data_IF_362649946638
#
_entry.id   IF_362649946638
#
_cell.length_a   1.000
_cell.length_b   1.000
_cell.length_c   1.000
_cell.angle_alpha   90.00
_cell.angle_beta   90.00
_cell.angle_gamma   90.00
#
_symmetry.space_group_name_H-M   'P 1'
#
loop_
_entity.id
_entity.type
_entity.pdbx_description
1 polymer ?
#
# COMPACT_ATOMS: atom_id res chain seq x y z
N UNK A 1 -8.47 18.75 -18.64
CA UNK A 1 -8.73 17.99 -17.23
C UNK A 1 -9.70 16.97 -17.51
N UNK A 2 -10.34 16.25 -18.75
CA UNK A 2 -11.05 14.83 -18.32
C UNK A 2 -10.45 14.06 -19.35
N UNK A 3 -8.87 13.74 -19.63
CA UNK A 3 -8.50 13.03 -20.88
C UNK A 3 -7.39 11.67 -19.77
N UNK A 4 -6.93 12.55 -18.52
CA UNK A 4 -5.96 11.77 -17.98
C UNK A 4 -6.73 10.81 -16.84
N UNK A 5 -8.10 10.53 -16.08
CA UNK A 5 -8.64 9.57 -15.53
C UNK A 5 -9.29 8.64 -16.02
N UNK A 6 -9.72 9.14 -17.26
CA UNK A 6 -9.97 7.80 -18.58
C UNK A 6 -8.75 6.85 -18.76
N UNK A 7 -7.81 7.29 -18.78
CA UNK A 7 -6.79 6.21 -19.18
C UNK A 7 -6.01 5.18 -18.09
N UNK A 8 -6.31 6.20 -16.70
CA UNK A 8 -5.55 5.28 -15.85
C UNK A 8 -6.88 4.64 -15.18
N UNK A 9 -7.90 4.08 -15.33
CA UNK A 9 -9.04 3.68 -15.03
C UNK A 9 -9.09 2.55 -16.01
N UNK A 10 -8.48 2.65 -17.48
CA UNK A 10 -8.43 0.96 -18.35
C UNK A 10 -7.43 0.72 -18.11
N UNK A 11 -6.27 1.22 -17.57
CA UNK A 11 -5.06 0.88 -17.23
C UNK A 11 -4.87 -0.07 -15.75
N UNK A 12 -5.25 -0.11 -14.81
CA UNK A 12 -5.35 -0.69 -13.56
C UNK A 12 -6.16 -2.03 -13.93
N UNK A 13 -7.39 -1.93 -15.06
CA UNK A 13 -8.57 -2.85 -15.01
C UNK A 13 -8.12 -4.18 -15.99
N UNK A 14 -7.08 -4.22 -16.39
CA UNK A 14 -6.18 -5.66 -17.20
C UNK A 14 -5.43 -6.33 -16.51
N UNK A 15 -4.65 -6.43 -15.23
CA UNK A 15 -4.33 -6.56 -14.69
C UNK A 15 -4.87 -7.62 -13.58
N UNK A 16 -5.78 -6.88 -12.59
CA UNK A 16 -6.57 -7.65 -11.47
C UNK A 16 -8.18 -7.46 -10.80
N UNK A 17 -8.40 -6.03 -11.99
CA UNK A 17 -9.78 -5.35 -11.48
C UNK A 17 -10.26 -5.46 -12.80
N UNK A 18 -11.43 -5.74 -12.40
CA UNK A 18 -13.00 -5.66 -12.78
C UNK A 18 -13.05 -4.37 -13.95
N UNK A 19 -13.03 -4.18 -15.14
CA UNK A 19 -13.39 -3.10 -15.56
C UNK A 19 -14.79 -3.21 -15.57
N UNK A 20 -15.71 -1.96 -14.62
CA UNK A 20 -17.26 -1.94 -14.95
C UNK A 20 -17.13 -0.79 -15.91
N UNK A 21 -17.39 -1.48 -17.64
CA UNK A 21 -17.46 -0.64 -18.70
C UNK A 21 -19.03 -1.00 -18.65
N UNK A 22 -19.90 -0.42 -19.14
CA UNK A 22 -21.37 -1.05 -19.18
C UNK A 22 -21.86 -2.04 -20.16
N UNK A 23 -22.08 -3.10 -19.64
CA UNK A 23 -21.96 -4.55 -20.89
C UNK A 23 -21.43 -5.61 -20.72
N UNK A 24 -20.19 -5.23 -19.43
CA UNK A 24 -18.66 -6.53 -19.88
C UNK A 24 -18.64 -7.20 -18.51
N UNK A 25 -18.96 -8.49 -18.50
CA UNK A 25 -18.58 -9.60 -17.45
C UNK A 25 -18.09 -8.97 -16.58
N UNK A 26 -18.13 -9.59 -15.22
CA UNK A 26 -17.46 -9.00 -13.92
C UNK A 26 -15.92 -10.18 -14.41
N UNK A 27 -15.97 -11.08 -15.04
CA UNK A 27 -14.51 -12.05 -15.37
C UNK A 27 -14.67 -12.44 -16.84
N UNK A 28 -13.42 -12.59 -17.17
CA UNK A 28 -12.78 -12.93 -18.41
C UNK A 28 -12.93 -14.10 -18.78
N UNK A 29 -12.21 -14.77 -17.52
CA UNK A 29 -11.78 -16.15 -17.93
C UNK A 29 -10.42 -16.56 -18.14
N UNK A 30 -9.79 -15.17 -18.70
CA UNK A 30 -8.55 -15.52 -19.82
C UNK A 30 -7.64 -16.33 -18.30
N UNK A 31 -7.83 -16.04 -17.43
CA UNK A 31 -6.38 -16.29 -16.00
C UNK A 31 -7.08 -17.53 -15.25
N UNK A 32 -7.66 -18.53 -15.75
CA UNK A 32 -7.98 -20.08 -15.26
C UNK A 32 -7.44 -20.53 -15.28
N UNK A 33 -6.24 -20.29 -16.33
CA UNK A 33 -4.94 -21.28 -16.60
C UNK A 33 -3.62 -21.15 -15.59
N UNK A 34 -3.91 -20.10 -14.90
CA UNK A 34 -2.62 -20.00 -13.93
C UNK A 34 -2.05 -18.79 -14.31
N UNK A 35 -2.75 -18.02 -15.45
CA UNK A 35 -1.92 -17.40 -15.91
C UNK A 35 -2.54 -15.45 -16.12
N UNK A 36 -1.53 -14.68 -16.19
CA UNK A 36 -2.20 -13.10 -16.41
C UNK A 36 -1.62 -12.22 -17.14
N UNK A 37 -1.90 -11.25 -17.54
CA UNK A 37 -1.28 -9.83 -18.47
C UNK A 37 -0.65 -9.41 -17.66
N UNK A 38 0.59 -8.79 -17.72
CA UNK A 38 1.25 -7.38 -16.92
C UNK A 38 0.38 -6.10 -17.55
N UNK A 39 0.89 -4.86 -17.22
CA UNK A 39 0.66 -3.66 -17.91
C UNK A 39 2.01 -3.72 -19.74
N UNK A 40 1.01 -3.70 -20.35
CA UNK A 40 1.74 -3.91 -21.72
C UNK A 40 0.95 -5.03 -22.38
N UNK A 41 0.38 -6.01 -21.77
CA UNK A 41 -0.20 -7.23 -22.39
C UNK A 41 0.88 -8.64 -22.13
N UNK A 42 1.57 -8.73 -21.97
CA UNK A 42 2.63 -9.87 -21.70
C UNK A 42 2.19 -10.48 -20.62
N UNK A 43 2.59 -11.46 -21.19
CA UNK A 43 1.61 -12.84 -20.29
C UNK A 43 2.51 -13.25 -19.89
N UNK A 44 2.29 -14.03 -18.54
CA UNK A 44 3.57 -14.13 -17.05
C UNK A 44 2.50 -15.02 -16.42
N UNK A 45 2.78 -16.13 -15.38
CA UNK A 45 2.41 -17.12 -14.42
C UNK A 45 1.98 -15.97 -13.50
N UNK A 46 0.82 -16.82 -12.58
CA UNK A 46 0.56 -16.21 -11.25
C UNK A 46 1.13 -16.17 -10.28
N UNK A 47 2.35 -16.91 -10.32
CA UNK A 47 3.43 -16.55 -9.26
C UNK A 47 4.75 -16.07 -10.04
N UNK A 48 4.64 -15.52 -10.83
CA UNK A 48 5.70 -14.62 -11.35
C UNK A 48 6.07 -13.37 -9.98
N UNK A 49 7.28 -13.04 -9.83
CA UNK A 49 7.88 -12.10 -8.68
C UNK A 49 7.33 -11.16 -9.01
N UNK A 50 7.05 -10.17 -10.06
CA UNK A 50 6.10 -8.80 -10.52
C UNK A 50 4.78 -8.90 -10.11
N UNK A 51 4.10 -10.38 -10.14
CA UNK A 51 2.62 -10.32 -9.76
C UNK A 51 2.34 -10.92 -7.86
N UNK A 52 3.63 -11.24 -7.67
CA UNK A 52 3.06 -11.28 -6.26
C UNK A 52 3.53 -10.31 -5.62
N UNK A 53 4.82 -9.41 -6.17
CA UNK A 53 5.49 -7.97 -5.28
C UNK A 53 3.80 -7.16 -5.87
N UNK A 54 3.06 -6.80 -6.97
CA UNK A 54 1.87 -5.98 -7.12
C UNK A 54 0.85 -6.58 -6.53
N UNK A 55 0.77 -8.08 -6.09
CA UNK A 55 -0.86 -8.44 -5.61
C UNK A 55 -0.43 -8.09 -3.57
N UNK A 56 1.01 -8.30 -3.50
CA UNK A 56 0.69 -8.39 -2.18
C UNK A 56 0.68 -6.09 -1.79
N UNK A 57 1.12 -5.53 -3.02
CA UNK A 57 0.51 -4.31 -2.02
C UNK A 57 -0.86 -4.13 -2.78
N UNK A 58 -2.03 -4.89 -3.25
CA UNK A 58 -3.03 -4.25 -3.41
C UNK A 58 -3.94 -5.12 -2.11
N UNK A 59 -3.26 -6.22 -1.49
CA UNK A 59 -3.56 -6.19 -0.33
C UNK A 59 -3.37 -5.26 1.11
N UNK A 60 -2.22 -4.53 0.74
CA UNK A 60 -2.15 -3.75 1.85
C UNK A 60 -2.84 -2.56 1.50
N UNK A 61 -3.36 -2.21 0.61
CA UNK A 61 -4.59 -1.26 -0.05
C UNK A 61 -5.43 -1.32 0.98
N UNK A 62 -6.10 -2.81 0.35
CA UNK A 62 -7.59 -3.21 0.89
C UNK A 62 -7.70 -3.32 2.19
N UNK A 63 -6.50 -3.65 3.24
CA UNK A 63 -6.19 -3.36 4.76
C UNK A 63 -6.57 -2.06 5.19
N UNK A 64 -5.54 -1.20 4.39
CA UNK A 64 -5.90 0.21 4.92
C UNK A 64 -7.08 0.92 4.82
N UNK A 65 -7.70 0.31 3.86
CA UNK A 65 -9.20 0.24 3.41
C UNK A 65 -10.07 -0.40 4.80
N UNK A 66 -9.71 -1.11 5.28
CA UNK A 66 -10.52 -1.88 6.87
C UNK A 66 -10.05 -0.48 7.63
N UNK A 67 -8.68 -0.15 8.39
CA UNK A 67 -8.49 0.55 8.70
C UNK A 67 -8.94 2.14 8.78
N UNK A 68 -9.56 2.65 7.67
CA UNK A 68 -9.88 3.90 7.50
C UNK A 68 -11.48 3.96 7.62
N UNK A 69 -12.10 2.40 7.96
CA UNK A 69 -13.99 2.19 8.09
C UNK A 69 -13.77 2.41 9.63
N UNK A 70 -12.56 2.28 10.47
CA UNK A 70 -13.04 2.17 12.16
C UNK A 70 -12.03 3.68 12.15
N UNK A 71 -11.46 4.62 11.37
CA UNK A 71 -11.09 5.83 11.97
C UNK A 71 -12.03 7.09 12.13
N UNK A 72 -12.27 7.78 13.17
CA UNK A 72 -13.30 8.61 13.41
C UNK A 72 -12.55 9.95 12.94
N UNK A 73 -11.58 10.12 13.09
CA UNK A 73 -10.87 11.49 12.37
C UNK A 73 -10.98 11.73 10.58
N UNK A 74 -11.55 13.13 10.34
CA UNK A 74 -11.82 12.99 9.03
C UNK A 74 -10.06 13.56 8.52
N UNK A 75 -9.56 14.17 9.03
CA UNK A 75 -8.01 14.49 8.98
C UNK A 75 -7.10 13.20 8.61
N UNK A 76 -7.09 12.26 9.80
CA UNK A 76 -6.36 11.03 9.13
C UNK A 76 -6.94 9.73 8.05
N UNK A 77 -8.29 9.72 8.34
CA UNK A 77 -9.26 9.40 7.14
C UNK A 77 -8.64 9.80 5.49
N UNK A 78 -8.42 11.08 5.77
CA UNK A 78 -8.20 11.66 4.04
C UNK A 78 -6.70 11.27 4.07
N UNK A 79 -5.58 11.47 5.17
CA UNK A 79 -4.04 10.87 4.73
C UNK A 79 -3.92 9.70 4.49
N UNK A 80 -4.67 8.57 4.95
CA UNK A 80 -4.65 7.32 4.28
C UNK A 80 -5.64 6.91 2.68
N UNK A 81 -6.24 7.83 2.90
CA UNK A 81 -7.05 8.14 1.61
C UNK A 81 -6.21 8.68 0.19
N UNK A 82 -4.85 9.56 0.91
CA UNK A 82 -4.06 9.59 -0.18
C UNK A 82 -2.96 8.60 -0.39
N UNK A 83 -2.47 8.26 0.48
CA UNK A 83 -1.26 6.88 0.40
C UNK A 83 -2.14 5.73 -0.19
N UNK A 84 -3.47 5.58 -0.12
CA UNK A 84 -4.01 4.59 -0.88
C UNK A 84 -4.19 4.97 -2.37
N UNK A 85 -3.87 6.20 -2.89
CA UNK A 85 -4.02 6.39 -4.22
C UNK A 85 -2.42 6.18 -4.94
N UNK A 86 -1.94 6.28 -3.58
CA UNK A 86 0.17 6.24 -3.74
C UNK A 86 0.45 4.61 -4.12
N UNK A 87 -0.73 3.90 -2.89
CA UNK A 87 -0.35 2.17 -3.52
C UNK A 87 -0.82 2.38 -4.80
N UNK A 88 -1.93 2.90 -5.74
CA UNK A 88 -2.61 2.26 -7.11
C UNK A 88 -1.39 2.83 -7.96
N UNK A 89 -0.81 4.02 -7.69
CA UNK A 89 0.13 4.36 -8.40
C UNK A 89 1.52 2.97 -8.11
N UNK A 90 1.76 2.69 -6.70
CA UNK A 90 3.16 1.88 -6.75
C UNK A 90 2.56 0.70 -7.62
N UNK A 91 1.51 0.06 -7.38
CA UNK A 91 0.77 -1.07 -7.80
C UNK A 91 1.26 -1.37 -9.38
N UNK A 92 0.45 -0.32 -10.36
CA UNK A 92 0.82 0.30 -11.93
C UNK A 92 2.13 0.29 -12.01
N UNK A 93 3.30 0.93 -10.90
CA UNK A 93 4.69 0.82 -11.44
C UNK A 93 5.25 -0.19 -11.23
N UNK A 94 4.94 -1.39 -10.47
CA UNK A 94 5.67 -2.32 -10.06
C UNK A 94 4.83 -3.78 -11.37
N UNK A 95 3.64 -3.09 -11.87
CA UNK A 95 3.00 -3.98 -12.98
C UNK A 95 3.71 -3.83 -14.28
N UNK A 96 4.41 -3.10 -14.38
CA UNK A 96 4.94 -2.40 -15.68
C UNK A 96 6.74 -2.41 -15.53
N UNK A 97 7.41 -2.78 -16.58
CA UNK A 97 8.52 -2.55 -17.39
C UNK A 97 9.04 -1.15 -16.86
N UNK A 98 10.16 -0.85 -16.40
CA UNK A 98 10.74 0.64 -16.88
C UNK A 98 10.64 1.21 -17.57
N UNK A 99 10.96 0.66 -18.63
CA UNK A 99 10.99 1.22 -19.90
C UNK A 99 9.34 1.78 -20.56
N UNK A 100 8.75 0.80 -20.04
CA UNK A 100 7.13 1.08 -20.34
C UNK A 100 7.01 2.90 -20.25
N UNK A 101 6.53 3.54 -21.37
CA UNK A 101 6.23 4.98 -21.11
C UNK A 101 4.86 5.24 -20.96
N UNK A 102 4.50 6.09 -20.26
CA UNK A 102 3.33 6.54 -19.56
C UNK A 102 2.44 5.76 -18.72
N UNK A 103 3.04 5.21 -17.65
CA UNK A 103 2.83 4.88 -16.53
C UNK A 103 3.28 5.75 -15.53
N UNK A 104 2.00 5.89 -14.87
CA UNK A 104 2.66 6.75 -13.62
C UNK A 104 3.46 5.98 -12.70
N UNK A 105 4.79 6.69 -11.88
CA UNK A 105 5.81 6.23 -11.33
C UNK A 105 5.52 6.78 -9.86
N UNK A 106 5.96 6.09 -8.74
CA UNK A 106 6.13 6.43 -7.43
C UNK A 106 7.16 7.17 -7.74
N UNK A 107 7.45 8.63 -6.95
CA UNK A 107 8.24 9.80 -7.04
C UNK A 107 9.17 10.06 -5.71
N UNK A 108 10.10 11.30 -6.12
CA UNK A 108 10.34 11.79 -4.50
C UNK A 108 9.56 12.86 -3.63
N UNK A 109 8.39 13.03 -4.65
CA UNK A 109 7.77 13.60 -3.77
C UNK A 109 6.42 13.58 -3.23
N UNK A 110 5.99 12.25 -3.40
CA UNK A 110 5.55 11.35 -2.86
C UNK A 110 6.65 10.65 -1.87
N UNK A 111 7.66 10.41 -1.91
CA UNK A 111 8.35 9.86 -0.22
C UNK A 111 8.57 11.12 0.59
N UNK A 112 8.46 12.26 0.04
CA UNK A 112 8.85 13.81 0.83
C UNK A 112 7.56 13.85 1.78
N UNK A 113 6.65 13.38 0.86
CA UNK A 113 5.39 14.15 1.18
C UNK A 113 4.90 13.45 2.72
N UNK A 114 5.05 11.55 2.32
CA UNK A 114 4.97 10.89 3.54
C UNK A 114 6.35 10.96 4.92
N UNK A 115 7.23 11.51 4.47
CA UNK A 115 8.06 11.33 5.12
C UNK A 115 7.84 12.91 6.16
N UNK A 116 7.16 14.10 5.87
CA UNK A 116 6.49 15.02 6.32
C UNK A 116 5.47 14.85 7.15
N UNK A 117 4.93 14.17 6.93
CA UNK A 117 3.31 13.41 7.43
C UNK A 117 3.52 12.95 8.45
N UNK A 118 4.47 11.95 8.68
CA UNK A 118 4.91 10.80 9.49
C UNK A 118 5.69 11.67 10.61
N UNK A 119 6.60 12.56 10.52
CA UNK A 119 7.31 13.20 11.21
C UNK A 119 6.25 14.33 12.41
N UNK A 120 5.29 15.29 11.30
CA UNK A 120 3.99 15.71 11.71
C UNK A 120 3.49 15.01 13.30
N UNK A 121 2.69 13.94 12.92
CA UNK A 121 1.97 12.53 13.46
C UNK A 121 2.98 12.67 14.63
N UNK A 122 4.49 11.94 14.38
CA UNK A 122 5.21 11.73 15.71
C UNK A 122 5.87 12.56 16.39
N UNK A 123 5.86 13.78 16.10
CA UNK A 123 6.27 15.23 17.06
C UNK A 123 4.96 15.21 18.51
N UNK A 124 3.95 14.83 17.79
CA UNK A 124 3.07 14.56 18.87
C UNK A 124 2.95 13.62 19.97
N UNK A 125 3.63 12.54 20.18
CA UNK A 125 3.92 11.23 20.63
C UNK A 125 4.44 11.04 21.50
N UNK A 126 4.11 10.64 22.80
CA UNK A 126 5.44 10.04 23.47
C UNK A 126 6.55 9.16 23.53
N UNK A 127 8.17 10.12 23.63
CA UNK A 127 8.85 9.04 23.27
C UNK A 127 8.42 7.40 23.67
N UNK A 128 8.67 6.61 23.43
CA UNK A 128 8.97 4.76 23.17
C UNK A 128 9.99 4.32 24.28
N UNK A 129 10.10 3.97 25.57
CA UNK A 129 11.04 3.82 26.43
C UNK A 129 11.30 2.03 25.79
N UNK A 130 10.35 1.56 25.27
CA UNK A 130 10.25 -0.34 25.27
C UNK A 130 9.43 -0.43 24.00
N UNK A 131 9.65 -1.63 23.59
CA UNK A 131 8.16 -2.31 22.86
C UNK A 131 6.95 -1.54 23.23
N UNK A 132 6.23 -1.85 22.29
CA UNK A 132 4.63 -2.25 22.49
C UNK A 132 3.85 -3.25 21.95
N UNK A 133 3.00 -4.19 22.30
CA UNK A 133 2.66 -5.19 22.16
C UNK A 133 1.53 -4.43 21.03
N UNK A 134 1.36 -4.38 19.52
CA UNK A 134 0.57 -4.19 18.58
C UNK A 134 -1.26 -4.76 19.00
N UNK A 135 -1.69 -3.20 19.36
CA UNK A 135 -3.06 -3.29 19.37
C UNK A 135 -3.91 -1.69 20.14
N UNK A 136 -4.42 -1.72 20.60
CA UNK A 136 -5.15 -1.10 21.35
C UNK A 136 -6.37 -0.70 20.71
N UNK A 137 -7.02 0.66 20.26
CA UNK A 137 -8.35 0.55 19.62
C UNK A 137 -8.76 -0.24 18.40
N UNK A 138 -9.69 -0.73 17.84
CA UNK A 138 -9.53 -1.12 16.65
C UNK A 138 -8.63 -0.99 15.16
N UNK A 139 -8.97 0.72 15.32
CA UNK A 139 -8.64 1.02 14.06
C UNK A 139 -7.26 0.97 14.06
N UNK A 140 -6.60 1.09 15.38
CA UNK A 140 -4.92 1.23 15.78
C UNK A 140 -4.51 -0.24 15.67
N UNK A 141 -5.59 -1.37 15.91
CA UNK A 141 -4.72 -2.70 15.89
C UNK A 141 -4.72 -3.04 14.29
N UNK A 142 -6.25 -2.91 13.49
CA UNK A 142 -6.26 -2.78 11.52
C UNK A 142 -4.66 -1.79 11.16
N UNK A 143 -4.72 -1.05 11.92
CA UNK A 143 -3.31 -0.51 11.14
C UNK A 143 -2.04 -0.91 11.57
N UNK A 144 -2.16 -1.61 13.19
CA UNK A 144 -0.78 -2.47 13.13
C UNK A 144 -0.47 -4.13 12.52
N UNK A 145 -2.05 -4.53 12.17
CA UNK A 145 -1.87 -5.22 10.51
C UNK A 145 -1.57 -4.82 9.52
N UNK A 146 -2.04 -3.79 9.26
CA UNK A 146 -1.79 -3.13 7.72
C UNK A 146 -0.29 -2.90 7.82
N UNK A 147 0.79 -2.13 8.78
CA UNK A 147 2.04 -2.44 9.14
C UNK A 147 2.50 -3.89 8.76
N UNK A 148 2.24 -4.49 9.33
CA UNK A 148 2.48 -6.18 8.98
C UNK A 148 2.96 -6.39 7.32
N UNK A 149 1.27 -6.19 6.91
CA UNK A 149 0.94 -6.56 5.73
C UNK A 149 2.04 -5.67 4.84
N UNK A 150 2.43 -4.66 5.08
CA UNK A 150 3.19 -3.61 4.44
C UNK A 150 4.81 -4.30 3.93
N UNK A 151 5.09 -4.38 5.71
CA UNK A 151 6.76 -5.15 5.54
C UNK A 151 6.63 -6.39 4.87
N UNK A 152 5.65 -7.52 4.53
CA UNK A 152 5.30 -8.50 3.91
C UNK A 152 5.46 -8.05 2.04
N UNK A 153 4.19 -6.85 1.70
CA UNK A 153 4.71 -6.39 0.56
C UNK A 153 6.10 -6.01 0.08
N UNK A 154 6.97 -5.17 1.60
CA UNK A 154 8.14 -4.66 1.08
C UNK A 154 9.24 -5.98 0.53
N UNK A 155 9.02 -7.09 1.54
CA UNK A 155 10.02 -8.22 1.00
C UNK A 155 9.61 -9.13 -0.56
N UNK A 156 8.57 -8.99 -0.72
CA UNK A 156 8.23 -9.00 -1.95
C UNK A 156 8.83 -8.25 -3.37
N UNK A 157 8.66 -7.45 -2.92
CA UNK A 157 9.38 -6.52 -4.10
C UNK A 157 10.73 -6.36 -3.76
N UNK A 158 11.22 -6.00 -2.79
CA UNK A 158 12.73 -6.63 -2.61
C UNK A 158 12.95 -8.24 -3.54
N UNK A 159 12.39 -9.26 -3.23
CA UNK A 159 12.62 -10.32 -3.89
C UNK A 159 12.56 -10.26 -5.73
N UNK A 160 11.42 -9.34 -6.44
CA UNK A 160 11.28 -8.48 -7.73
C UNK A 160 12.88 -7.94 -8.02
N UNK A 161 13.27 -6.88 -6.85
CA UNK A 161 14.13 -5.81 -7.26
C UNK A 161 15.32 -7.04 -7.46
N UNK A 162 15.79 -7.99 -7.21
CA UNK A 162 16.99 -9.22 -7.50
C UNK A 162 17.21 -9.97 -8.66
N UNK A 163 16.27 -10.14 -9.38
CA UNK A 163 15.89 -10.46 -10.59
C UNK A 163 15.07 -9.46 -11.80
N UNK A 164 14.90 -8.19 -11.51
CA UNK A 164 14.15 -7.55 -12.71
C UNK A 164 14.57 -6.03 -11.65
N UNK A 165 14.98 -4.91 -12.79
CA UNK A 165 14.91 -3.57 -12.81
C UNK A 165 13.29 -3.17 -12.12
N UNK A 166 13.57 -2.14 -11.45
CA UNK A 166 11.99 -1.59 -10.84
C UNK A 166 12.78 -0.14 -10.43
N UNK A 167 11.62 0.52 -10.63
CA UNK A 167 11.51 2.17 -10.26
C UNK A 167 12.55 2.40 -8.75
N UNK A 168 13.60 2.64 -8.73
CA UNK A 168 14.45 3.02 -7.31
C UNK A 168 13.74 3.87 -6.17
N UNK A 169 12.59 4.54 -6.48
CA UNK A 169 11.67 5.20 -5.45
C UNK A 169 10.47 4.45 -4.74
N UNK A 170 10.54 2.99 -5.18
CA UNK A 170 10.02 2.49 -4.80
C UNK A 170 9.79 1.59 -3.48
N UNK A 171 11.14 0.94 -3.24
CA UNK A 171 11.53 0.69 -1.68
C UNK A 171 11.69 1.49 -1.00
N UNK A 172 11.89 2.52 -1.07
CA UNK A 172 12.43 3.60 0.29
C UNK A 172 10.83 4.15 0.54
N UNK A 173 10.08 4.00 -0.18
CA UNK A 173 8.49 4.45 -0.66
C UNK A 173 8.15 3.43 0.68
N UNK A 174 7.86 1.84 0.06
CA UNK A 174 7.37 1.20 0.83
C UNK A 174 7.70 1.03 2.33
N UNK A 175 9.01 1.28 2.63
CA UNK A 175 9.62 1.60 4.15
C UNK A 175 9.16 2.36 4.52
N UNK A 176 9.56 3.49 4.16
CA UNK A 176 8.54 4.99 4.88
C UNK A 176 7.00 4.45 5.06
N UNK A 177 6.28 3.87 4.17
CA UNK A 177 5.29 3.98 4.79
C UNK A 177 4.53 2.76 5.62
N UNK A 178 5.61 1.65 6.08
CA UNK A 178 5.47 0.56 7.11
C UNK A 178 6.07 1.24 8.40
N UNK A 179 7.04 2.49 8.68
CA UNK A 179 7.14 3.33 9.82
C UNK A 179 5.91 4.05 10.11
N UNK A 180 5.57 4.88 9.25
CA UNK A 180 4.10 5.90 8.87
C UNK A 180 2.98 5.04 9.43
N UNK A 181 2.48 3.63 9.16
CA UNK A 181 1.69 3.02 9.47
C UNK A 181 1.81 2.88 11.10
N UNK A 182 3.40 2.74 11.76
CA UNK A 182 3.43 2.16 12.98
C UNK A 182 2.90 3.26 13.85
N UNK A 183 2.83 4.79 13.69
CA UNK A 183 3.24 6.30 14.18
C UNK A 183 1.78 6.18 13.66
N UNK A 184 0.78 6.44 12.39
CA UNK A 184 -0.34 6.38 12.77
C UNK A 184 -1.46 5.87 13.48
N UNK A 185 -0.71 4.60 13.79
CA UNK A 185 -1.41 3.50 14.87
C UNK A 185 -1.32 4.11 16.21
N UNK A 186 -0.20 4.72 16.81
CA UNK A 186 -0.54 5.05 17.69
C UNK A 186 -0.85 6.29 18.29
N UNK A 187 -0.76 7.16 17.10
CA UNK A 187 -1.65 8.61 16.72
C UNK A 187 -3.28 8.07 17.13
N UNK A 188 -3.78 7.09 16.38
CA UNK A 188 -5.08 6.91 16.80
C UNK A 188 -5.30 6.14 17.88
N UNK A 189 -4.46 5.53 18.26
CA UNK A 189 -4.77 4.92 20.00
C UNK A 189 -4.89 6.32 21.32
N UNK A 190 -3.83 7.17 20.97
CA UNK A 190 -3.81 8.14 21.91
C UNK A 190 -5.15 9.02 21.51
N UNK A 191 -5.38 9.34 20.56
CA UNK A 191 -6.56 10.27 20.29
C UNK A 191 -7.75 9.41 20.57
N UNK A 192 -7.94 8.02 20.44
CA UNK A 192 -9.10 7.65 20.95
C UNK A 192 -9.05 7.33 22.25
N UNK A 193 -7.92 7.82 23.16
CA UNK A 193 -7.67 7.73 24.75
C UNK A 193 -7.42 6.15 25.16
N UNK A 194 -6.92 4.96 23.87
CA UNK A 194 -6.47 3.94 24.63
C UNK A 194 -5.63 3.54 24.89
N UNK A 195 -4.88 3.04 25.43
CA UNK A 195 -3.34 3.43 26.19
C UNK A 195 -2.65 2.00 25.92
N UNK A 196 -0.98 2.06 25.42
CA UNK A 196 -0.45 1.62 24.74
C UNK A 196 0.35 0.58 25.71
N UNK A 197 0.47 -1.09 25.41
CA UNK A 197 0.76 -2.11 26.49
C UNK A 197 2.21 -2.16 26.11
N UNK A 198 3.03 -1.91 27.09
CA UNK A 198 4.15 -2.24 26.72
C UNK A 198 4.65 -3.46 27.02
N UNK A 199 5.65 -4.00 26.05
CA UNK A 199 6.61 -5.43 26.34
C UNK A 199 7.22 -5.51 27.70
N UNK A 200 6.75 -5.94 28.41
CA UNK A 200 7.40 -6.79 29.32
C UNK A 200 7.98 -8.01 29.37
N UNK A 201 9.35 -8.22 29.51
CA UNK A 201 9.75 -9.46 29.73
C UNK A 201 9.98 -10.19 31.18
N UNK A 202 9.09 -11.17 31.33
CA UNK A 202 9.34 -12.04 32.04
C UNK A 202 10.90 -11.87 32.85
N UNK A 203 10.86 -12.48 33.80
CA UNK A 203 12.09 -12.69 34.88
C UNK A 203 12.41 -14.24 34.67
#
# INVERSE_FOLDING_TARGET
MRSWVNQLEILFLTCCLVTWVDGMKAYSGTGDKGETSLYGGTRVEKVDPRVEAYGAVDELNSQLGVARAYIKSKKLDQILKNFQRDLWILGGDLASELVTANVPRISKEQLDSLESVTDELNSGLPSLRRFILPGGSVAGAELHVARAVCRRAERRIVALSKVESINPDVLPYINRLSSFLFVLARTVNKMERVPEEEFVRDK
#
